data_IF_681470232449
#
_entry.id   IF_681470232449
#
_cell.length_a   1.000
_cell.length_b   1.000
_cell.length_c   1.000
_cell.angle_alpha   90.00
_cell.angle_beta   90.00
_cell.angle_gamma   90.00
#
_symmetry.space_group_name_H-M   'P 1'
#
loop_
_entity.id
_entity.type
_entity.pdbx_description
1 polymer ?
#
# COMPACT_ATOMS: atom_id res chain seq x y z
N UNK A 1 -4.59 -19.07 0.53
CA UNK A 1 -3.48 -18.83 -0.02
C UNK A 1 -2.31 -18.07 0.97
N UNK A 2 -1.14 -19.41 1.40
CA UNK A 2 -0.14 -18.80 2.86
C UNK A 2 0.77 -18.51 2.58
N UNK A 3 1.21 -17.05 2.53
CA UNK A 3 2.22 -16.66 2.00
C UNK A 3 3.20 -17.00 2.83
N UNK A 4 4.29 -17.65 2.61
CA UNK A 4 5.37 -17.84 3.40
C UNK A 4 6.02 -17.04 3.58
N UNK A 5 6.08 -16.56 4.67
CA UNK A 5 6.73 -14.96 5.08
C UNK A 5 8.44 -15.06 5.00
N UNK A 6 8.68 -14.87 3.76
CA UNK A 6 10.22 -14.77 3.51
C UNK A 6 11.24 -14.16 3.98
N UNK A 7 12.17 -14.13 4.17
CA UNK A 7 13.49 -13.90 4.97
C UNK A 7 13.43 -12.06 5.66
N UNK A 8 11.91 -11.46 4.80
CA UNK A 8 11.69 -10.43 4.95
C UNK A 8 10.67 -10.20 6.64
N UNK A 9 10.17 -11.57 7.04
CA UNK A 9 9.51 -11.34 7.97
C UNK A 9 10.61 -11.79 9.56
N UNK A 10 11.67 -11.87 9.40
CA UNK A 10 12.38 -12.85 10.55
C UNK A 10 12.34 -12.58 12.03
N UNK A 11 11.97 -10.62 12.30
CA UNK A 11 11.39 -10.47 13.23
C UNK A 11 9.80 -10.78 13.61
N UNK A 12 9.95 -11.66 14.68
CA UNK A 12 8.47 -11.92 15.55
C UNK A 12 7.49 -10.62 15.96
N UNK A 13 8.09 -9.36 15.46
CA UNK A 13 7.67 -8.16 15.81
C UNK A 13 6.45 -7.92 13.98
N UNK A 14 7.33 -7.87 12.97
CA UNK A 14 6.74 -8.33 11.71
C UNK A 14 5.85 -9.55 11.47
N UNK A 15 5.96 -10.40 11.86
CA UNK A 15 5.23 -11.65 11.54
C UNK A 15 4.33 -10.88 12.37
N UNK A 16 3.89 -10.52 13.65
CA UNK A 16 2.66 -9.92 13.98
C UNK A 16 2.34 -8.96 13.55
N UNK A 17 2.34 -8.38 12.83
CA UNK A 17 1.81 -7.21 12.11
C UNK A 17 1.35 -7.59 11.32
N UNK A 18 1.95 -8.44 10.14
CA UNK A 18 1.62 -8.96 8.95
C UNK A 18 0.66 -10.19 9.29
N UNK A 19 0.48 -10.81 10.18
CA UNK A 19 -0.59 -11.83 10.48
C UNK A 19 -1.69 -11.70 10.99
N UNK A 20 -2.06 -10.14 11.84
CA UNK A 20 -2.99 -9.50 11.98
C UNK A 20 -3.91 -8.86 10.88
N UNK A 21 -2.80 -8.43 9.69
CA UNK A 21 -3.27 -7.37 8.93
C UNK A 21 -4.06 -7.87 7.83
N UNK A 22 -5.39 -6.99 7.58
CA UNK A 22 -7.11 -7.14 7.11
C UNK A 22 -6.40 -6.90 5.54
N UNK A 23 -7.31 -7.87 4.79
CA UNK A 23 -7.65 -7.20 3.07
C UNK A 23 -9.08 -7.14 2.92
N UNK A 24 -9.22 -5.79 2.79
CA UNK A 24 -10.61 -5.19 2.17
C UNK A 24 -10.29 -5.46 0.21
N UNK A 25 -11.19 -5.95 -0.27
CA UNK A 25 -11.32 -6.29 -1.46
C UNK A 25 -12.76 -5.67 -1.68
N UNK A 26 -12.21 -4.65 -3.23
CA UNK A 26 -13.99 -3.81 -3.39
C UNK A 26 -14.55 -2.76 -2.40
N UNK A 27 -15.38 -3.29 -1.52
CA UNK A 27 -16.23 -2.80 -1.20
C UNK A 27 -16.81 -3.33 0.35
N UNK A 28 -16.76 -2.69 1.56
CA UNK A 28 -17.44 -3.11 2.43
C UNK A 28 -18.59 -3.96 2.48
N UNK A 29 -18.76 -4.79 3.30
CA UNK A 29 -19.61 -6.28 2.86
C UNK A 29 -21.36 -5.55 3.15
N UNK A 30 -21.28 -4.98 4.41
CA UNK A 30 -22.07 -4.14 4.80
C UNK A 30 -23.56 -3.35 4.18
N UNK A 31 -22.84 -3.29 2.90
CA UNK A 31 -23.46 -2.68 1.58
C UNK A 31 -24.26 -3.40 0.96
N UNK A 32 -23.96 -4.94 1.52
CA UNK A 32 -25.01 -6.06 1.08
C UNK A 32 -26.18 -6.00 1.73
N UNK A 33 -25.89 -5.71 2.89
CA UNK A 33 -27.42 -6.01 3.97
C UNK A 33 -28.48 -4.75 3.62
N UNK A 34 -29.84 -5.48 3.43
CA UNK A 34 -30.73 -4.89 2.80
C UNK A 34 -31.27 -3.65 3.73
N UNK A 35 -31.81 -3.00 3.09
CA UNK A 35 -32.06 -1.42 4.18
C UNK A 35 -30.53 -0.38 4.65
N UNK A 36 -29.66 -1.26 4.66
CA UNK A 36 -28.25 -0.17 4.85
C UNK A 36 -27.84 0.73 4.26
N UNK A 37 -27.79 0.81 2.87
CA UNK A 37 -28.20 2.46 2.02
C UNK A 37 -29.24 3.09 2.21
N UNK A 38 -30.66 2.57 2.67
CA UNK A 38 -31.36 2.98 2.77
C UNK A 38 -31.44 3.95 4.40
N UNK A 39 -30.48 3.23 5.36
CA UNK A 39 -30.43 4.00 6.30
C UNK A 39 -29.55 5.31 6.47
N UNK A 40 -28.64 5.13 5.75
CA UNK A 40 -27.42 6.20 5.14
C UNK A 40 -28.00 7.31 4.34
N UNK A 41 -28.52 7.14 3.40
CA UNK A 41 -28.93 7.73 2.50
C UNK A 41 -30.57 8.39 1.80
N UNK A 42 -31.71 7.74 2.90
CA UNK A 42 -32.86 7.80 2.74
C UNK A 42 -33.59 9.28 2.90
N UNK A 43 -33.01 9.71 3.61
CA UNK A 43 -33.21 11.26 3.87
C UNK A 43 -32.51 12.05 2.75
N UNK A 44 -31.77 11.88 1.49
CA UNK A 44 -31.14 12.70 0.58
C UNK A 44 -32.00 12.32 -0.68
N UNK A 45 -33.06 13.88 -0.83
CA UNK A 45 -33.65 14.01 -2.20
C UNK A 45 -32.90 14.91 -2.88
N UNK A 46 -33.53 14.93 -4.28
CA UNK A 46 -32.44 15.39 -5.35
C UNK A 46 -33.85 16.22 -6.25
N UNK A 47 -33.68 17.54 -6.62
CA UNK A 47 -34.44 17.91 -7.66
C UNK A 47 -34.18 18.39 -8.45
N UNK A 48 -34.49 19.14 -9.42
CA UNK A 48 -33.81 19.69 -10.76
C UNK A 48 -32.80 20.55 -10.47
N UNK A 49 -32.81 21.44 -9.32
CA UNK A 49 -31.86 22.63 -9.16
C UNK A 49 -30.87 22.08 -8.59
N UNK A 50 -29.50 21.91 -9.63
CA UNK A 50 -28.38 21.92 -9.02
C UNK A 50 -27.40 22.50 -7.95
N UNK A 51 -27.75 23.60 -7.78
CA UNK A 51 -27.30 24.40 -6.46
C UNK A 51 -27.62 24.33 -5.17
N UNK A 52 -29.37 23.50 -5.03
CA UNK A 52 -29.74 22.67 -3.93
C UNK A 52 -29.15 21.80 -3.62
N UNK A 53 -29.38 20.82 -4.84
CA UNK A 53 -28.54 19.26 -4.87
C UNK A 53 -27.52 19.65 -3.95
N UNK A 54 -26.29 20.59 -4.45
CA UNK A 54 -25.31 20.54 -3.70
C UNK A 54 -24.79 20.89 -2.29
N UNK A 55 -26.42 21.85 -2.21
CA UNK A 55 -26.28 22.44 -0.71
C UNK A 55 -26.66 20.81 0.17
N UNK A 56 -27.86 20.44 -0.24
CA UNK A 56 -28.66 19.48 0.52
C UNK A 56 -27.28 18.05 0.52
N UNK A 57 -26.30 17.86 -0.36
CA UNK A 57 -25.30 16.79 -0.20
C UNK A 57 -24.24 17.46 1.05
N UNK A 58 -23.93 18.75 0.83
CA UNK A 58 -23.17 19.45 2.05
C UNK A 58 -23.92 18.84 3.17
N UNK A 59 -25.37 19.65 3.77
CA UNK A 59 -25.87 19.35 5.15
C UNK A 59 -26.09 17.87 5.06
N UNK A 60 -26.11 17.06 4.29
CA UNK A 60 -26.03 15.23 4.69
C UNK A 60 -24.64 14.53 5.05
N UNK A 61 -23.41 15.43 4.10
CA UNK A 61 -21.66 15.31 4.45
C UNK A 61 -21.71 15.92 5.85
N UNK A 62 -22.02 16.91 6.32
CA UNK A 62 -21.94 17.38 7.68
C UNK A 62 -22.87 16.81 8.58
N UNK A 63 -23.84 16.21 8.72
CA UNK A 63 -24.78 15.64 9.28
C UNK A 63 -24.28 13.97 9.69
N UNK A 64 -23.61 13.38 8.62
CA UNK A 64 -23.11 12.16 8.50
C UNK A 64 -21.66 12.46 9.51
N UNK A 65 -21.13 12.93 9.15
CA UNK A 65 -20.03 13.06 9.77
C UNK A 65 -20.05 13.42 11.53
N UNK A 66 -20.61 14.25 11.98
CA UNK A 66 -21.55 14.64 13.37
C UNK A 66 -21.88 13.58 13.54
N UNK A 67 -22.76 12.54 13.31
CA UNK A 67 -23.16 11.28 13.81
C UNK A 67 -22.05 10.48 14.36
N UNK A 68 -21.05 10.17 13.30
CA UNK A 68 -20.04 9.24 13.41
C UNK A 68 -19.26 9.68 14.61
N UNK A 69 -19.21 10.86 15.26
CA UNK A 69 -18.39 11.41 16.10
C UNK A 69 -19.49 11.07 17.49
N UNK A 70 -21.10 10.79 17.68
CA UNK A 70 -21.49 10.45 18.65
C UNK A 70 -21.46 9.02 18.61
N UNK A 71 -21.52 8.45 17.49
CA UNK A 71 -22.00 6.90 17.99
C UNK A 71 -21.20 5.89 17.83
N UNK A 72 -19.47 6.23 17.57
CA UNK A 72 -17.87 6.10 17.26
C UNK A 72 -17.92 5.01 15.98
N UNK A 73 -16.85 4.09 16.12
CA UNK A 73 -16.53 3.68 15.08
C UNK A 73 -16.88 2.22 14.78
N UNK A 74 -17.56 1.56 15.65
CA UNK A 74 -17.33 0.23 15.83
C UNK A 74 -18.84 -0.71 16.05
N UNK A 75 -19.47 -0.08 16.27
CA UNK A 75 -20.99 -0.40 16.85
C UNK A 75 -21.57 -0.20 16.07
N UNK A 76 -21.89 1.01 14.92
CA UNK A 76 -22.47 1.40 14.24
C UNK A 76 -22.49 0.34 12.42
N UNK A 77 -23.17 0.17 11.78
CA UNK A 77 -23.45 0.21 10.52
C UNK A 77 -22.97 0.80 9.62
N UNK A 78 -23.08 2.21 10.19
CA UNK A 78 -23.15 3.52 9.12
C UNK A 78 -21.88 3.51 9.36
N UNK A 79 -20.95 3.52 10.82
CA UNK A 79 -19.45 3.98 10.63
C UNK A 79 -18.58 3.05 9.76
N UNK A 80 -19.20 1.68 9.72
CA UNK A 80 -18.44 1.07 8.91
C UNK A 80 -18.53 1.36 7.52
N UNK A 81 -18.97 2.49 6.68
CA UNK A 81 -18.98 2.86 5.11
C UNK A 81 -18.47 4.14 5.67
N UNK A 82 -17.41 4.23 4.97
CA UNK A 82 -16.59 5.57 4.45
C UNK A 82 -17.08 6.17 3.84
N UNK A 83 -17.68 7.28 3.80
CA UNK A 83 -17.77 8.78 2.16
C UNK A 83 -16.44 8.92 1.95
N UNK A 84 -15.38 8.75 2.37
CA UNK A 84 -13.95 9.25 1.70
C UNK A 84 -13.73 8.14 0.68
N UNK A 85 -14.40 6.98 0.93
CA UNK A 85 -13.87 5.86 -0.05
C UNK A 85 -14.74 5.38 -1.24
N UNK A 86 -14.16 5.50 -2.61
CA UNK A 86 -14.96 5.40 -3.53
C UNK A 86 -14.41 4.58 -4.09
N UNK A 87 -15.71 3.25 -3.74
CA UNK A 87 -15.02 1.68 -4.55
C UNK A 87 -14.64 1.77 -5.85
N UNK A 88 -15.19 2.49 -7.10
CA UNK A 88 -15.05 2.63 -8.36
C UNK A 88 -13.54 3.11 -8.66
N UNK A 89 -13.00 3.75 -7.36
CA UNK A 89 -11.89 4.39 -7.34
C UNK A 89 -10.65 3.85 -8.00
N UNK A 90 -9.78 4.38 -8.45
CA UNK A 90 -8.48 3.34 -9.32
C UNK A 90 -7.13 3.26 -8.41
N UNK A 91 -7.49 3.88 -6.77
CA UNK A 91 -6.77 3.46 -5.94
C UNK A 91 -6.84 2.70 -4.74
N UNK A 92 -6.14 2.52 -4.38
CA UNK A 92 -5.19 1.18 -3.33
C UNK A 92 -4.61 2.53 -1.86
N UNK A 93 -5.19 2.17 -0.90
CA UNK A 93 -4.92 2.61 0.63
C UNK A 93 -4.40 1.09 1.31
N UNK A 94 -3.58 2.22 2.70
CA UNK A 94 -3.43 0.99 3.74
C UNK A 94 -4.04 2.07 5.02
N UNK A 95 -4.26 1.38 5.36
CA UNK A 95 -5.18 2.14 6.65
C UNK A 95 -4.19 1.63 7.80
N UNK A 96 -3.08 2.64 8.62
CA UNK A 96 -2.18 2.53 10.11
C UNK A 96 -3.23 2.18 10.78
N UNK A 97 -4.38 2.68 11.28
CA UNK A 97 -5.61 2.47 12.70
C UNK A 97 -6.17 1.35 12.65
N UNK A 98 -6.45 0.89 11.73
CA UNK A 98 -7.38 -1.05 11.58
C UNK A 98 -6.13 -1.63 10.89
N UNK A 99 -4.69 -1.61 10.63
CA UNK A 99 -3.71 -2.30 10.01
C UNK A 99 -4.49 -3.27 8.70
N UNK A 100 -4.94 -2.39 8.06
CA UNK A 100 -6.13 -3.12 6.81
C UNK A 100 -5.58 -2.44 5.56
N UNK A 101 -5.81 -3.12 4.49
CA UNK A 101 -5.08 -2.88 3.06
C UNK A 101 -6.66 -2.78 2.45
N UNK A 102 -7.18 -1.88 1.78
CA UNK A 102 -7.83 -1.79 0.65
C UNK A 102 -7.39 -1.65 -0.41
N UNK A 103 -7.97 -2.43 -1.21
CA UNK A 103 -8.23 -2.28 -2.51
C UNK A 103 -9.21 -2.19 -3.10
N UNK A 104 -9.80 -1.15 -3.90
CA UNK A 104 -10.61 -0.90 -4.81
C UNK A 104 -11.26 -1.82 -5.87
N UNK A 105 -12.89 -1.81 -5.92
CA UNK A 105 -12.88 -2.77 -7.08
C UNK A 105 -12.57 -2.32 -8.64
N UNK A 106 -12.43 -0.74 -8.34
CA UNK A 106 -11.63 -0.09 -9.71
C UNK A 106 -10.25 -0.66 -10.18
N UNK A 107 -9.89 -1.05 -9.48
CA UNK A 107 -7.86 -1.80 -9.73
C UNK A 107 -8.51 -3.20 -9.97
N UNK A 108 -9.56 -4.19 -9.37
CA UNK A 108 -9.64 -5.68 -9.82
C UNK A 108 -10.01 -6.03 -11.30
N UNK A 109 -9.07 -5.23 -12.09
CA UNK A 109 -8.71 -5.27 -13.26
C UNK A 109 -7.58 -5.21 -14.21
N UNK A 110 -7.97 -5.59 -15.03
CA UNK A 110 -6.19 -5.45 -15.86
C UNK A 110 -6.06 -4.48 -16.32
N UNK A 111 -4.62 -3.65 -16.06
CA UNK A 111 -3.67 -4.49 -15.86
C UNK A 111 -3.03 -4.65 -15.11
N UNK A 112 -3.92 -4.43 -13.63
CA UNK A 112 -3.30 -4.48 -12.42
C UNK A 112 -4.20 -6.01 -12.27
N UNK A 113 -4.65 -6.24 -11.87
CA UNK A 113 -5.27 -8.21 -11.63
C UNK A 113 -6.17 -8.62 -12.44
N UNK A 114 -5.57 -9.78 -13.35
CA UNK A 114 -6.11 -10.69 -14.14
C UNK A 114 -6.98 -11.62 -13.73
N UNK A 115 -8.48 -11.74 -14.70
CA UNK A 115 -9.55 -13.01 -13.67
C UNK A 115 -8.82 -14.17 -14.25
N UNK A 116 -7.77 -14.40 -15.29
CA UNK A 116 -7.81 -15.92 -15.74
C UNK A 116 -6.57 -16.67 -14.51
N UNK A 117 -6.50 -17.75 -14.64
CA UNK A 117 -5.33 -18.39 -13.56
C UNK A 117 -5.07 -18.62 -14.91
N UNK A 118 -4.46 -18.48 -15.74
CA UNK A 118 -3.50 -19.22 -16.66
C UNK A 118 -2.71 -18.14 -17.38
N UNK A 119 -2.47 -16.71 -16.20
CA UNK A 119 -1.24 -15.52 -16.36
C UNK A 119 -0.31 -16.32 -16.38
N UNK A 120 0.88 -15.82 -18.06
CA UNK A 120 2.41 -15.61 -16.92
C UNK A 120 2.41 -15.45 -16.04
N UNK A 121 3.59 -15.93 -15.40
CA UNK A 121 4.20 -16.00 -14.04
C UNK A 121 4.64 -14.26 -13.61
N UNK A 122 5.14 -13.84 -15.02
CA UNK A 122 5.69 -12.26 -14.00
C UNK A 122 4.48 -11.06 -14.00
N UNK A 123 3.06 -11.48 -14.90
CA UNK A 123 1.43 -10.74 -14.47
C UNK A 123 1.71 -10.98 -13.13
N UNK A 124 1.53 -12.32 -13.04
CA UNK A 124 1.66 -12.38 -11.28
C UNK A 124 2.32 -11.93 -10.27
N UNK A 125 3.42 -11.99 -10.70
CA UNK A 125 4.51 -10.75 -10.37
C UNK A 125 3.76 -9.61 -9.82
N UNK A 126 3.46 -9.09 -10.85
CA UNK A 126 3.27 -8.04 -10.78
C UNK A 126 1.93 -7.73 -9.88
N UNK A 127 1.20 -8.35 -9.73
CA UNK A 127 -0.26 -8.30 -9.17
C UNK A 127 -0.12 -8.71 -7.66
N UNK A 128 1.16 -9.69 -7.01
CA UNK A 128 1.56 -9.67 -5.89
C UNK A 128 2.21 -8.22 -5.00
N UNK A 129 3.40 -7.77 -6.32
CA UNK A 129 3.75 -6.58 -6.12
C UNK A 129 2.90 -5.23 -5.55
N UNK A 130 1.93 -5.21 -6.56
CA UNK A 130 0.87 -4.17 -6.13
C UNK A 130 0.31 -4.54 -4.91
N UNK A 131 0.42 -5.62 -4.33
CA UNK A 131 -0.41 -6.10 -3.05
C UNK A 131 0.74 -5.94 -1.58
N UNK A 132 2.01 -6.12 -2.27
CA UNK A 132 2.83 -5.97 -1.15
C UNK A 132 3.31 -4.52 -0.99
N UNK A 133 3.39 -3.63 -2.01
CA UNK A 133 3.50 -2.40 -1.84
C UNK A 133 2.63 -1.90 -0.68
N UNK A 134 1.58 -2.12 -0.57
CA UNK A 134 0.05 -2.02 0.29
C UNK A 134 0.65 -2.07 1.50
N UNK A 135 0.80 -3.75 1.86
CA UNK A 135 1.28 -4.38 3.16
C UNK A 135 2.67 -3.27 3.50
N UNK A 136 3.66 -3.01 2.45
CA UNK A 136 4.63 -2.60 3.35
C UNK A 136 4.72 -1.13 3.80
N UNK A 137 3.51 -0.39 3.77
CA UNK A 137 3.28 0.27 4.75
C UNK A 137 3.03 0.53 5.87
N UNK A 138 2.50 -0.81 6.66
CA UNK A 138 3.17 -1.40 7.81
C UNK A 138 3.59 -0.65 8.23
N UNK A 139 5.61 -0.76 7.82
CA UNK A 139 6.37 -0.87 8.06
C UNK A 139 7.07 0.70 7.29
N UNK A 140 6.25 1.51 6.60
CA UNK A 140 6.90 2.54 6.33
C UNK A 140 7.04 3.99 7.50
N UNK A 141 7.84 5.05 7.18
CA UNK A 141 8.21 6.42 8.20
C UNK A 141 6.93 6.28 9.29
N UNK A 142 5.82 6.03 8.40
CA UNK A 142 4.60 5.87 9.39
C UNK A 142 3.75 5.05 10.38
N UNK A 143 3.85 4.36 9.46
CA UNK A 143 3.26 2.53 9.93
C UNK A 143 4.67 2.05 11.01
N UNK A 144 5.68 2.37 11.09
CA UNK A 144 6.96 2.07 12.46
C UNK A 144 6.02 2.29 13.52
N UNK A 145 5.20 3.59 13.76
CA UNK A 145 4.41 3.77 14.86
C UNK A 145 3.26 3.15 15.24
N UNK A 146 2.44 1.95 14.47
CA UNK A 146 1.65 1.37 14.24
C UNK A 146 1.68 0.13 15.19
N UNK A 147 1.20 -0.39 15.85
CA UNK A 147 1.45 -2.16 16.30
C UNK A 147 0.18 -2.64 15.38
N UNK A 148 0.67 -4.28 15.60
CA UNK A 148 -0.46 -5.06 14.49
C UNK A 148 -1.98 -5.53 14.72
N UNK A 149 -2.60 -4.52 15.68
CA UNK A 149 -3.86 -3.66 16.02
C UNK A 149 -4.15 -2.68 15.95
N UNK A 150 -3.05 -2.07 14.97
CA UNK A 150 -3.43 -0.78 14.56
C UNK A 150 -3.47 0.89 15.99
N UNK A 151 -2.79 0.23 16.55
CA UNK A 151 -2.55 1.59 18.03
C UNK A 151 -1.23 2.12 17.60
N UNK A 152 -1.36 3.68 17.39
CA UNK A 152 -0.56 4.27 17.31
C UNK A 152 0.26 4.44 18.86
N UNK A 153 1.65 4.35 18.91
CA UNK A 153 2.53 4.60 20.01
C UNK A 153 3.32 6.02 19.46
N UNK A 154 3.64 6.58 20.74
CA UNK A 154 4.79 7.93 20.79
C UNK A 154 5.84 7.85 19.98
N UNK A 155 6.68 6.56 20.42
CA UNK A 155 7.68 5.99 20.25
C UNK A 155 7.42 4.62 19.12
N UNK A 156 8.52 3.82 17.92
CA UNK A 156 8.85 2.72 17.63
C UNK A 156 8.66 1.76 18.27
N UNK A 157 7.35 1.15 18.32
CA UNK A 157 7.24 -0.14 19.39
C UNK A 157 8.59 -1.63 19.34
N UNK A 158 9.71 -1.38 18.49
CA UNK A 158 9.89 -2.22 18.56
C UNK A 158 11.44 -2.53 19.18
N UNK A 159 12.34 -3.43 18.86
CA UNK A 159 13.12 -3.62 20.06
C UNK A 159 14.16 -2.69 19.22
N UNK A 160 15.05 -1.97 19.88
CA UNK A 160 16.33 -0.93 19.63
C UNK A 160 16.80 -1.26 19.07
N UNK A 161 17.30 -2.44 18.61
CA UNK A 161 18.25 -3.31 17.42
C UNK A 161 17.81 -3.32 16.22
N UNK A 162 16.49 -3.29 16.22
CA UNK A 162 15.58 -3.24 15.10
C UNK A 162 15.32 -1.93 14.52
N UNK A 163 15.56 -1.13 15.29
CA UNK A 163 15.09 0.86 15.85
C UNK A 163 16.35 1.33 15.00
N UNK A 164 17.84 0.85 15.42
CA UNK A 164 18.98 1.69 14.69
C UNK A 164 19.08 1.12 13.61
N UNK A 165 18.70 -0.18 13.04
CA UNK A 165 18.49 -1.13 11.49
C UNK A 165 17.62 0.19 10.60
N UNK A 166 16.76 0.27 10.57
CA UNK A 166 15.09 1.03 10.52
C UNK A 166 15.95 2.66 10.31
N UNK A 167 16.36 3.00 10.71
CA UNK A 167 17.00 4.59 11.18
C UNK A 167 18.38 4.68 9.63
N UNK A 168 19.09 3.75 9.71
CA UNK A 168 19.99 3.53 9.16
C UNK A 168 19.35 3.22 7.77
N UNK A 169 18.91 2.71 7.32
CA UNK A 169 18.13 2.02 6.57
C UNK A 169 17.14 3.51 5.71
N UNK A 170 16.79 4.21 6.38
CA UNK A 170 16.18 5.13 5.98
C UNK A 170 16.99 6.31 5.53
N UNK A 171 18.23 6.81 6.71
CA UNK A 171 18.92 7.67 6.20
C UNK A 171 20.05 7.27 4.77
N UNK A 172 19.98 5.85 4.57
CA UNK A 172 20.36 5.48 3.21
C UNK A 172 19.79 6.47 2.05
N UNK A 173 18.18 5.67 2.06
CA UNK A 173 17.51 5.88 1.56
C UNK A 173 17.58 7.74 1.14
N UNK A 174 17.71 8.49 2.08
CA UNK A 174 17.35 9.61 2.14
C UNK A 174 18.91 10.46 1.19
N UNK A 175 19.59 9.68 1.61
CA UNK A 175 20.99 9.69 0.86
C UNK A 175 21.05 9.53 -0.83
N UNK A 176 20.56 8.11 -1.06
CA UNK A 176 20.36 7.91 -2.26
C UNK A 176 19.50 9.15 -3.20
N UNK A 177 18.80 9.91 -2.50
CA UNK A 177 17.77 10.55 -3.62
C UNK A 177 18.02 11.97 -3.22
N UNK A 178 18.89 12.18 -2.42
CA UNK A 178 19.68 13.74 -1.83
C UNK A 178 19.65 14.35 -3.75
N UNK A 179 20.52 13.38 -4.71
CA UNK A 179 21.09 13.55 -5.77
C UNK A 179 20.05 13.62 -7.15
N UNK A 180 19.05 13.77 -6.85
CA UNK A 180 17.83 13.46 -7.55
C UNK A 180 17.03 14.88 -7.64
N UNK A 181 17.54 15.50 -8.59
CA UNK A 181 17.62 17.30 -8.55
C UNK A 181 15.97 17.87 -8.63
N UNK A 182 15.09 16.81 -8.53
CA UNK A 182 13.60 16.95 -8.48
C UNK A 182 12.63 16.08 -7.40
N UNK A 183 13.44 15.65 -6.47
CA UNK A 183 12.50 14.96 -5.33
C UNK A 183 13.06 15.67 -3.93
N UNK A 184 11.87 15.99 -3.53
CA UNK A 184 11.74 16.76 -1.61
C UNK A 184 12.27 14.98 -0.90
N UNK A 185 13.16 15.39 -0.39
CA UNK A 185 13.88 13.65 0.32
C UNK A 185 13.35 13.61 1.82
N UNK A 186 12.75 15.21 2.19
CA UNK A 186 12.47 14.89 3.69
C UNK A 186 11.00 15.23 3.75
N UNK A 187 10.33 15.00 2.29
CA UNK A 187 8.86 14.72 2.73
C UNK A 187 8.32 13.50 3.10
N UNK A 188 8.34 12.76 4.30
CA UNK A 188 7.99 11.36 4.54
C UNK A 188 6.94 10.57 3.89
N UNK A 189 6.09 11.58 2.85
CA UNK A 189 5.18 10.64 1.65
C UNK A 189 6.03 9.96 1.00
N UNK A 190 7.31 11.20 -0.01
CA UNK A 190 7.74 10.37 -0.68
C UNK A 190 9.03 8.97 -0.46
N UNK A 191 9.57 9.03 0.93
CA UNK A 191 10.17 7.99 1.84
C UNK A 191 9.21 6.85 1.83
N UNK A 192 7.32 7.43 2.42
CA UNK A 192 6.65 6.12 2.22
C UNK A 192 6.73 4.90 1.39
N UNK A 193 6.47 6.38 -0.13
CA UNK A 193 6.41 5.50 -1.49
C UNK A 193 7.35 4.88 -2.00
N UNK A 194 8.18 5.27 -1.51
CA UNK A 194 9.86 4.67 -2.01
C UNK A 194 10.08 3.14 -1.19
N UNK A 195 9.60 3.49 0.26
CA UNK A 195 9.46 1.79 1.03
C UNK A 195 8.78 0.92 0.82
N UNK A 196 7.37 1.41 0.29
CA UNK A 196 6.61 0.64 -0.65
C UNK A 196 7.25 -0.17 -1.67
N UNK A 197 7.52 0.48 -2.74
CA UNK A 197 8.08 0.40 -3.90
C UNK A 197 9.27 -0.44 -3.54
N UNK A 198 10.36 -0.18 -3.24
CA UNK A 198 11.25 -1.06 -2.50
C UNK A 198 10.81 -2.64 -1.85
N UNK A 199 9.80 -2.47 -1.09
CA UNK A 199 9.26 -3.70 -0.12
C UNK A 199 8.56 -4.45 -1.37
N UNK A 200 7.99 -3.52 -1.88
CA UNK A 200 7.18 -4.38 -3.04
C UNK A 200 8.13 -5.29 -4.24
N UNK A 201 8.83 -4.93 -4.75
CA UNK A 201 10.10 -5.43 -5.53
C UNK A 201 10.50 -6.63 -5.18
N UNK A 202 11.53 -6.23 -3.88
CA UNK A 202 12.52 -7.26 -3.10
C UNK A 202 11.33 -8.88 -2.39
N UNK A 203 9.68 -8.31 -2.10
CA UNK A 203 8.92 -10.25 -1.15
C UNK A 203 8.58 -10.20 -2.79
N UNK A 204 7.82 -9.78 -3.41
CA UNK A 204 7.57 -10.60 -4.60
C UNK A 204 8.53 -11.14 -5.55
N UNK A 205 9.66 -10.61 -5.53
CA UNK A 205 11.13 -11.22 -6.37
C UNK A 205 11.27 -12.54 -5.49
N UNK A 206 11.64 -12.95 -4.19
CA UNK A 206 11.69 -13.59 -3.18
C UNK A 206 10.61 -14.78 -3.51
N UNK A 207 9.22 -14.31 -3.38
CA UNK A 207 8.07 -15.15 -3.97
C UNK A 207 7.70 -16.00 -5.35
N UNK A 208 8.65 -14.90 -6.68
CA UNK A 208 8.36 -15.41 -7.84
C UNK A 208 9.42 -16.83 -7.94
N UNK A 209 11.03 -15.97 -7.49
CA UNK A 209 11.88 -17.25 -7.67
C UNK A 209 11.66 -18.24 -7.05
N UNK A 210 10.78 -18.59 -6.09
CA UNK A 210 10.35 -20.14 -5.00
C UNK A 210 9.43 -20.86 -6.30
N UNK A 211 9.26 -20.18 -7.44
CA UNK A 211 7.96 -20.34 -8.39
C UNK A 211 9.08 -20.61 -9.76
N UNK A 212 10.16 -20.72 -9.83
CA UNK A 212 11.09 -21.07 -11.04
C UNK A 212 11.23 -20.05 -11.80
N UNK A 213 12.18 -20.51 -13.14
CA UNK A 213 12.92 -19.25 -13.93
C UNK A 213 11.81 -18.63 -14.81
N UNK A 214 11.64 -17.80 -15.70
CA UNK A 214 11.35 -17.23 -16.98
C UNK A 214 11.97 -15.69 -17.10
N UNK A 215 12.34 -15.79 -18.38
CA UNK A 215 12.62 -14.23 -18.99
C UNK A 215 11.90 -14.04 -19.64
N UNK A 216 12.11 -12.25 -19.33
CA UNK A 216 11.04 -11.97 -19.84
C UNK A 216 11.15 -10.18 -20.78
N UNK A 217 10.34 -10.47 -21.95
CA UNK A 217 10.54 -9.39 -22.70
C UNK A 217 9.97 -7.88 -22.35
N UNK A 218 10.81 -6.26 -22.80
CA UNK A 218 10.54 -5.33 -22.19
C UNK A 218 9.02 -4.66 -22.80
N UNK A 219 8.31 -4.71 -22.12
CA UNK A 219 7.00 -3.35 -22.55
C UNK A 219 7.62 -2.10 -22.01
N UNK A 220 7.36 -1.13 -22.72
CA UNK A 220 7.76 0.55 -21.88
C UNK A 220 6.28 0.89 -21.26
N UNK A 221 6.25 1.05 -20.07
CA UNK A 221 5.29 1.38 -19.35
C UNK A 221 6.05 2.72 -18.68
N UNK A 222 5.12 3.78 -18.94
CA UNK A 222 5.62 5.15 -18.70
C UNK A 222 4.83 5.63 -17.22
N UNK A 223 5.64 4.53 -16.13
CA UNK A 223 5.53 5.18 -14.34
C UNK A 223 6.83 6.10 -14.29
N UNK A 224 6.81 6.80 -13.53
CA UNK A 224 7.48 8.22 -13.01
C UNK A 224 8.83 7.16 -12.83
N UNK A 225 9.75 7.78 -13.59
CA UNK A 225 11.29 6.63 -13.82
C UNK A 225 11.47 6.65 -12.72
N UNK A 226 11.75 7.40 -11.72
CA UNK A 226 12.49 7.33 -10.19
C UNK A 226 11.86 6.30 -9.14
N UNK A 227 10.31 6.27 -9.60
CA UNK A 227 9.81 5.05 -8.31
C UNK A 227 10.12 3.40 -8.82
N UNK A 228 10.36 3.42 -10.38
CA UNK A 228 10.95 1.80 -10.41
C UNK A 228 12.64 1.79 -10.58
N UNK A 229 13.36 3.20 -11.06
CA UNK A 229 14.85 3.04 -11.02
C UNK A 229 15.08 2.75 -9.18
N UNK A 230 14.74 3.61 -8.32
CA UNK A 230 15.06 3.28 -7.23
C UNK A 230 14.65 2.06 -6.22
N UNK A 231 13.49 1.84 -6.62
CA UNK A 231 13.40 0.46 -6.51
C UNK A 231 14.47 -1.24 -7.03
N UNK A 232 14.41 -0.81 -8.36
CA UNK A 232 15.25 -1.91 -9.11
C UNK A 232 17.11 -1.50 -8.95
N UNK A 233 17.36 -0.37 -8.32
CA UNK A 233 18.38 -0.56 -8.11
C UNK A 233 19.60 -0.80 -6.62
N UNK A 234 18.12 -0.80 -5.83
CA UNK A 234 18.79 -1.40 -4.22
C UNK A 234 18.50 -2.86 -4.48
N UNK A 235 17.98 -3.72 -5.77
CA UNK A 235 17.89 -5.07 -6.06
C UNK A 235 19.29 -5.61 -6.40
N UNK A 236 19.92 -6.39 -5.88
CA UNK A 236 21.37 -7.04 -6.04
C UNK A 236 20.88 -7.92 -7.45
N UNK A 237 20.09 -8.48 -7.61
CA UNK A 237 19.39 -9.40 -8.55
C UNK A 237 19.34 -8.53 -9.69
N UNK A 238 18.30 -7.62 -9.91
CA UNK A 238 18.13 -6.91 -10.78
C UNK A 238 19.69 -6.49 -11.85
N UNK A 239 20.72 -6.20 -10.95
CA UNK A 239 21.95 -5.87 -11.64
C UNK A 239 22.27 -7.15 -12.04
N UNK A 240 22.03 -7.85 -12.01
CA UNK A 240 22.90 -9.44 -12.15
C UNK A 240 21.90 -9.84 -13.38
N UNK A 241 20.91 -9.84 -13.34
CA UNK A 241 19.59 -10.30 -14.69
C UNK A 241 20.01 -9.59 -15.68
N UNK A 242 20.25 -7.91 -15.48
CA UNK A 242 20.52 -7.31 -16.90
C UNK A 242 21.81 -7.12 -16.79
N UNK A 243 22.96 -7.85 -16.25
CA UNK A 243 23.93 -7.60 -16.31
C UNK A 243 24.47 -5.58 -16.64
N UNK A 244 23.72 -5.10 -15.81
CA UNK A 244 24.27 -3.85 -14.93
C UNK A 244 25.56 -3.95 -14.57
N UNK A 245 26.52 -2.79 -15.24
CA UNK A 245 28.16 -2.63 -15.22
C UNK A 245 27.46 -2.15 -13.38
N UNK A 246 28.93 -2.44 -12.65
CA UNK A 246 29.36 -2.14 -10.99
C UNK A 246 29.31 -0.82 -11.71
N UNK A 247 28.49 0.15 -10.26
CA UNK A 247 28.62 2.07 -10.24
C UNK A 247 27.31 2.05 -10.93
N UNK A 248 27.24 1.42 -11.72
CA UNK A 248 26.08 2.07 -12.99
C UNK A 248 24.88 2.53 -12.07
N UNK A 249 24.12 3.64 -12.94
CA UNK A 249 22.93 3.94 -12.07
C UNK A 249 21.38 2.90 -11.53
N UNK A 250 22.22 2.02 -12.30
CA UNK A 250 20.92 0.55 -12.12
C UNK A 250 21.59 -0.49 -11.56
N UNK A 251 22.61 0.02 -10.84
CA UNK A 251 23.79 -1.03 -9.89
C UNK A 251 24.76 -0.35 -9.48
N UNK A 252 24.49 0.60 -8.39
CA UNK A 252 24.96 1.54 -7.65
C UNK A 252 25.47 0.46 -6.23
N UNK A 253 26.72 1.07 -5.41
CA UNK A 253 27.97 0.26 -5.02
C UNK A 253 27.16 0.26 -3.59
N UNK A 254 26.11 1.15 -2.62
CA UNK A 254 25.60 1.12 -2.07
C UNK A 254 24.00 0.74 -2.01
N UNK A 255 23.51 -0.31 -2.13
CA UNK A 255 21.66 -0.70 -1.97
C UNK A 255 21.09 -0.33 -0.65
N UNK A 256 20.59 0.25 -0.53
CA UNK A 256 19.15 0.78 0.50
C UNK A 256 18.22 -0.45 0.70
N UNK A 257 18.39 -0.94 1.29
CA UNK A 257 17.43 -2.18 1.82
C UNK A 257 17.23 -2.45 3.12
N UNK A 258 16.22 -2.91 3.77
CA UNK A 258 15.58 -3.23 5.28
C UNK A 258 15.77 -4.28 5.33
N UNK A 259 16.64 -5.29 4.21
CA UNK A 259 16.99 -6.50 4.54
C UNK A 259 18.17 -7.33 4.50
#
# INVERSE_FOLDING_TARGET
MGIRLSKFCRSKLKEHCVKNMKLNLGYPEVINEPGTLDSIFGNLEFGENHLENVLQLRRFKTRYFFNRLWYGDSDNPISQISLKTNPFGDNARYDYTKNTVYLNLGLLRSPIYFYSEDIPKYLRFGEISFLVRQMSHAFDTTGCFYDGKGKMWDRIWWPETLVRKYDFYTDCLRTQLLNKTSIDVNNNETLNTIVGDIGSFLVSYDSYCESGTITTKENKINSPRFRVNTAVSNMKDFGEVFNCPSQSPLNPSVKCNLL
#
